data_IF_648296913860
#
_entry.id   IF_648296913860
#
_cell.length_a   1.000
_cell.length_b   1.000
_cell.length_c   1.000
_cell.angle_alpha   90.00
_cell.angle_beta   90.00
_cell.angle_gamma   90.00
#
_symmetry.space_group_name_H-M   'P 1'
#
loop_
_entity.id
_entity.type
_entity.pdbx_description
1 polymer ?
#
# COMPACT_ATOMS: atom_id res chain seq x y z
N UNK A 1 -3.17 -1.18 -4.50
CA UNK A 1 -2.67 -0.62 -5.29
C UNK A 1 -1.79 0.85 -4.71
N UNK A 2 -0.90 1.23 -5.21
CA UNK A 2 0.34 2.15 -4.47
C UNK A 2 0.00 3.43 -5.52
N UNK A 3 0.01 4.75 -4.36
CA UNK A 3 -0.15 5.66 -5.30
C UNK A 3 0.34 7.13 -4.56
N UNK A 4 1.20 8.20 -5.09
CA UNK A 4 1.57 8.90 -4.61
C UNK A 4 0.85 10.53 -4.20
N UNK A 5 -0.14 10.51 -4.39
CA UNK A 5 -1.59 11.03 -4.07
C UNK A 5 -1.62 10.70 -2.54
N UNK A 6 -0.97 11.52 -1.44
CA UNK A 6 -0.91 11.26 0.04
C UNK A 6 -2.60 12.01 0.20
N UNK A 7 -3.36 12.79 -0.46
CA UNK A 7 -4.68 12.82 -0.07
C UNK A 7 -5.70 11.79 0.23
N UNK A 8 -5.25 10.60 0.30
CA UNK A 8 -5.71 9.16 0.22
C UNK A 8 -5.63 8.64 1.49
N UNK A 9 -4.86 9.08 2.19
CA UNK A 9 -4.35 8.85 3.27
C UNK A 9 -4.91 8.55 4.42
N UNK A 10 -5.82 9.68 4.16
CA UNK A 10 -7.39 10.05 5.27
C UNK A 10 -8.64 9.41 5.20
N UNK A 11 -8.25 8.61 3.99
CA UNK A 11 -9.55 7.81 3.86
C UNK A 11 -9.78 6.33 4.38
N UNK A 12 -10.72 5.53 4.65
CA UNK A 12 -10.66 4.34 5.67
C UNK A 12 -9.72 3.33 5.02
N UNK A 13 -8.69 2.71 5.88
CA UNK A 13 -8.35 1.19 5.13
C UNK A 13 -6.78 1.84 4.54
N UNK A 14 -6.67 2.93 4.18
CA UNK A 14 -5.68 3.47 3.25
C UNK A 14 -4.76 3.40 4.01
N UNK A 15 -3.58 3.03 4.00
CA UNK A 15 -1.52 3.20 4.47
C UNK A 15 -1.02 4.23 4.04
N UNK A 16 -0.43 5.06 5.13
CA UNK A 16 0.36 5.77 4.22
C UNK A 16 2.13 5.09 4.42
N UNK A 17 2.33 5.52 3.52
CA UNK A 17 3.98 4.89 3.42
C UNK A 17 5.09 5.95 3.10
N UNK A 18 5.55 6.05 3.70
CA UNK A 18 7.01 7.57 3.54
C UNK A 18 7.90 6.70 2.93
N UNK A 19 8.15 7.71 1.99
CA UNK A 19 9.44 7.01 1.48
C UNK A 19 10.50 6.80 1.96
N UNK A 20 11.22 7.49 2.79
CA UNK A 20 12.35 7.45 3.69
C UNK A 20 12.17 5.97 4.60
N UNK A 21 11.17 5.38 4.55
CA UNK A 21 10.96 3.76 5.13
C UNK A 21 10.50 2.88 3.86
N UNK A 22 10.42 3.25 2.37
CA UNK A 22 9.56 2.40 2.13
C UNK A 22 10.40 2.09 0.51
N UNK A 23 11.78 2.55 0.48
CA UNK A 23 12.55 3.50 -1.02
C UNK A 23 11.45 3.67 -1.67
N UNK A 24 10.51 3.97 -1.73
CA UNK A 24 9.45 4.16 -2.84
C UNK A 24 10.52 5.96 -3.33
N UNK A 25 9.98 6.40 -4.42
CA UNK A 25 10.61 7.81 -4.60
C UNK A 25 9.79 8.98 -4.20
N UNK A 26 9.16 8.60 -3.53
CA UNK A 26 7.80 9.82 -2.77
C UNK A 26 7.29 9.13 -1.87
N UNK A 27 6.58 9.69 -0.95
CA UNK A 27 5.64 9.71 -0.12
C UNK A 27 4.51 9.01 -0.70
N UNK A 28 3.75 7.95 -0.36
CA UNK A 28 2.73 7.39 -1.24
C UNK A 28 1.98 6.56 0.05
N UNK A 29 0.80 5.84 -0.59
CA UNK A 29 -0.26 5.77 0.13
C UNK A 29 -0.72 4.33 -0.59
N UNK A 30 -1.08 3.29 0.28
CA UNK A 30 -1.29 1.60 -0.19
C UNK A 30 -3.20 2.22 -0.39
N UNK A 31 -3.61 2.50 -1.44
CA UNK A 31 -5.07 2.26 -1.86
C UNK A 31 -5.64 0.69 -1.15
N UNK A 32 -6.47 0.51 -0.07
CA UNK A 32 -6.75 -0.82 0.16
C UNK A 32 -8.18 -1.14 -0.46
N UNK A 33 -8.75 0.33 -1.01
CA UNK A 33 -10.22 0.12 -1.57
C UNK A 33 -9.96 -0.12 -3.55
N UNK A 34 -8.67 -0.45 -3.89
CA UNK A 34 -8.05 -0.52 -5.07
C UNK A 34 -7.14 -2.03 -5.36
N UNK A 35 -8.10 -2.94 -5.53
CA UNK A 35 -7.22 -4.40 -4.79
C UNK A 35 -7.46 -4.42 -6.84
N UNK A 36 -6.56 -5.38 -6.77
CA UNK A 36 -6.10 -6.13 -8.62
C UNK A 36 -5.29 -7.10 -8.36
N UNK A 37 -6.18 -8.10 -9.18
CA UNK A 37 -5.08 -9.43 -9.21
C UNK A 37 -4.16 -9.38 -10.70
N UNK A 38 -2.96 -9.37 -10.76
CA UNK A 38 -1.85 -9.53 -12.06
C UNK A 38 -1.56 -11.19 -11.87
N UNK A 39 -0.96 -11.30 -12.94
CA UNK A 39 0.06 -12.40 -13.08
C UNK A 39 1.30 -12.00 -12.99
N UNK A 40 2.20 -12.86 -12.12
CA UNK A 40 3.50 -12.99 -11.96
C UNK A 40 4.37 -12.49 -12.82
N UNK A 41 4.19 -12.42 -14.16
CA UNK A 41 5.11 -12.11 -15.10
C UNK A 41 4.78 -10.64 -15.29
N UNK A 42 4.02 -10.18 -15.01
CA UNK A 42 3.45 -8.48 -15.06
C UNK A 42 4.78 -8.06 -14.16
N UNK A 43 4.98 -8.55 -13.18
CA UNK A 43 5.74 -8.32 -12.00
C UNK A 43 7.60 -7.73 -12.66
N UNK A 44 7.24 -6.79 -12.82
CA UNK A 44 9.14 -6.51 -13.67
C UNK A 44 9.82 -6.42 -12.73
N UNK A 45 10.19 -5.07 -11.96
CA UNK A 45 11.00 -4.62 -10.87
C UNK A 45 10.45 -4.36 -9.49
N UNK A 46 11.07 -5.02 -8.73
CA UNK A 46 11.35 -5.03 -7.41
C UNK A 46 11.69 -3.67 -6.43
N UNK A 47 10.94 -3.19 -6.11
CA UNK A 47 11.21 -1.44 -5.40
C UNK A 47 12.09 -2.26 -4.22
N UNK A 48 10.81 -2.66 -3.40
CA UNK A 48 11.67 -3.62 -2.07
C UNK A 48 10.85 -3.85 -1.32
N UNK A 49 11.05 -4.42 -0.05
CA UNK A 49 9.97 -4.64 0.91
C UNK A 49 9.28 -3.59 1.33
N UNK A 50 7.85 -3.53 1.82
CA UNK A 50 7.18 -2.39 3.03
C UNK A 50 7.85 -2.98 4.70
N UNK A 51 8.13 -1.91 5.58
CA UNK A 51 8.15 -2.85 7.07
C UNK A 51 7.28 -3.42 7.11
N UNK A 52 7.40 -4.34 8.20
CA UNK A 52 6.33 -4.99 8.97
C UNK A 52 5.32 -4.22 9.56
N UNK A 53 5.68 -3.30 9.98
CA UNK A 53 4.53 -2.77 11.23
C UNK A 53 3.81 -1.99 10.09
N UNK A 54 4.25 -1.46 8.92
CA UNK A 54 3.81 -1.10 7.82
C UNK A 54 2.22 -2.14 7.09
N UNK A 55 2.90 -3.22 7.06
CA UNK A 55 2.41 -4.63 6.41
C UNK A 55 1.25 -4.93 7.35
N UNK A 56 1.72 -4.43 8.94
CA UNK A 56 0.44 -4.95 9.47
C UNK A 56 -0.56 -3.86 9.69
N UNK A 57 -0.50 -2.82 9.21
CA UNK A 57 -1.63 -1.64 9.40
C UNK A 57 -2.39 -1.98 7.74
N UNK A 58 -1.75 -2.32 6.79
CA UNK A 58 -2.61 -2.85 5.56
C UNK A 58 -2.94 -4.01 5.88
N UNK A 59 -2.50 -4.95 6.81
CA UNK A 59 -3.55 -6.24 6.58
C UNK A 59 -4.97 -5.78 7.15
N UNK A 60 -5.03 -4.78 8.33
CA UNK A 60 -5.85 -4.14 9.35
C UNK A 60 -6.98 -3.53 8.48
N UNK A 61 -5.95 -2.40 7.18
CA UNK A 61 -7.00 -2.09 6.27
C UNK A 61 -7.83 -2.66 5.52
N UNK A 62 -6.86 -3.70 5.25
CA UNK A 62 -7.90 -4.70 4.06
C UNK A 62 -8.94 -5.61 5.09
N UNK A 63 -8.87 -6.20 5.87
CA UNK A 63 -10.13 -6.73 6.93
C UNK A 63 -11.30 -6.01 7.12
N UNK A 64 -10.81 -4.25 7.18
CA UNK A 64 -11.86 -3.44 7.19
C UNK A 64 -12.97 -3.23 6.28
N UNK A 65 -11.53 -3.25 4.86
CA UNK A 65 -12.48 -2.92 3.50
C UNK A 65 -13.31 -3.85 3.13
N UNK A 66 -12.86 -5.22 3.64
CA UNK A 66 -13.27 -6.84 3.09
C UNK A 66 -14.36 -7.51 4.12
N UNK A 67 -15.03 -6.50 5.19
CA UNK A 67 -15.48 -6.89 6.43
C UNK A 67 -14.81 -8.22 7.21
N UNK A 68 -13.85 -8.39 7.43
CA UNK A 68 -12.99 -10.12 7.47
C UNK A 68 -12.62 -9.83 9.10
#
# INVERSE_FOLDING_TARGET
MITSNTALATMPGNVFLPATTTRLPRDSVVNATALVTLNKTDLTDRVGEVPPSLMHEVDRGLRRVLDL
#
